data_IF_265473373367
#
_entry.id   IF_265473373367
#
_cell.length_a   1.000
_cell.length_b   1.000
_cell.length_c   1.000
_cell.angle_alpha   90.00
_cell.angle_beta   90.00
_cell.angle_gamma   90.00
#
_symmetry.space_group_name_H-M   'P 1'
#
loop_
_entity.id
_entity.type
_entity.pdbx_description
1 polymer ?
#
# COMPACT_ATOMS: atom_id res chain seq x y z
N UNK A 1 -2.44 6.25 -13.14
CA UNK A 1 -1.71 5.03 -13.76
C UNK A 1 -1.83 5.76 -15.31
N UNK A 2 -3.50 5.76 -16.22
CA UNK A 2 -4.05 6.27 -17.40
C UNK A 2 -3.21 6.84 -18.34
N UNK A 3 -2.72 8.20 -17.93
CA UNK A 3 -2.22 9.30 -18.87
C UNK A 3 -0.96 9.23 -18.96
N UNK A 4 -0.06 8.63 -18.82
CA UNK A 4 1.42 8.51 -18.88
C UNK A 4 1.57 8.03 -20.00
N UNK A 5 0.72 6.60 -20.96
CA UNK A 5 1.05 6.29 -21.81
C UNK A 5 0.43 7.04 -23.40
N UNK A 6 1.66 7.59 -23.61
CA UNK A 6 1.55 8.08 -24.96
C UNK A 6 2.13 9.42 -24.98
N UNK A 7 2.64 9.56 -23.73
CA UNK A 7 3.51 11.08 -23.43
C UNK A 7 4.70 10.51 -23.38
N UNK A 8 5.35 9.36 -23.10
CA UNK A 8 6.78 8.78 -22.83
C UNK A 8 6.70 7.63 -24.47
N UNK A 9 8.05 7.63 -24.57
CA UNK A 9 8.53 6.54 -25.30
C UNK A 9 8.09 5.08 -24.87
N UNK A 10 7.93 4.18 -25.47
CA UNK A 10 7.39 2.53 -25.27
C UNK A 10 8.58 1.52 -24.25
N UNK A 11 9.99 2.39 -24.77
CA UNK A 11 11.30 1.64 -23.91
C UNK A 11 10.75 2.22 -22.19
N UNK A 12 10.72 3.73 -22.09
CA UNK A 12 10.50 3.95 -20.63
C UNK A 12 9.54 3.50 -19.92
N UNK A 13 8.22 3.32 -20.47
CA UNK A 13 7.00 3.07 -19.92
C UNK A 13 7.35 1.60 -18.91
N UNK A 14 8.25 1.09 -19.95
CA UNK A 14 8.49 -0.70 -19.25
C UNK A 14 9.29 -0.61 -17.84
N UNK A 15 10.12 0.79 -17.75
CA UNK A 15 11.03 1.12 -16.53
C UNK A 15 10.17 2.18 -15.50
N UNK A 16 8.40 2.03 -15.48
CA UNK A 16 7.90 2.55 -14.98
C UNK A 16 7.22 1.93 -13.82
N UNK A 17 6.99 2.54 -12.01
CA UNK A 17 6.85 2.15 -11.05
C UNK A 17 6.93 0.03 -11.21
N UNK A 18 8.30 0.36 -11.59
CA UNK A 18 9.12 -0.76 -11.20
C UNK A 18 9.51 -1.43 -9.27
N UNK A 19 8.48 -1.12 -8.96
CA UNK A 19 8.22 -1.25 -7.26
C UNK A 19 9.33 -2.48 -6.48
N UNK A 20 8.85 -3.66 -7.65
CA UNK A 20 9.10 -5.18 -7.09
C UNK A 20 10.97 -5.49 -7.16
N UNK A 21 11.21 -4.91 -8.31
CA UNK A 21 12.47 -4.69 -8.61
C UNK A 21 13.25 -3.46 -8.28
N UNK A 22 12.53 -2.42 -7.31
CA UNK A 22 13.05 -2.00 -7.06
C UNK A 22 13.30 -2.20 -4.76
N UNK A 23 12.06 -3.28 -4.60
CA UNK A 23 12.39 -3.86 -2.84
C UNK A 23 13.24 -5.04 -3.35
N UNK A 24 13.87 -5.55 -4.30
CA UNK A 24 14.15 -6.84 -3.95
C UNK A 24 15.85 -6.54 -4.17
N UNK A 25 15.89 -5.08 -5.16
CA UNK A 25 17.34 -4.36 -4.88
C UNK A 25 17.88 -3.98 -3.10
N UNK A 26 16.63 -4.20 -2.02
CA UNK A 26 17.03 -3.54 -0.99
C UNK A 26 17.30 -2.40 -0.41
N UNK A 27 16.27 -1.67 -1.46
CA UNK A 27 15.87 -0.27 -1.60
C UNK A 27 14.65 -0.18 -0.26
N UNK A 28 14.58 0.68 0.39
CA UNK A 28 13.80 0.59 1.04
C UNK A 28 12.08 1.97 0.26
N UNK A 29 11.07 1.07 0.03
CA UNK A 29 9.92 1.72 -0.30
C UNK A 29 9.15 2.22 0.41
N UNK A 30 8.74 3.70 0.49
CA UNK A 30 7.09 3.76 1.08
C UNK A 30 6.09 4.09 0.54
N UNK A 31 5.18 3.81 0.95
CA UNK A 31 3.95 3.66 0.46
C UNK A 31 2.91 5.21 0.55
N UNK A 32 1.88 6.11 0.26
CA UNK A 32 1.03 7.06 0.64
C UNK A 32 0.31 7.26 -0.68
N UNK A 33 -0.84 7.98 -0.03
CA UNK A 33 -1.92 8.40 -1.19
C UNK A 33 -1.40 9.53 -1.76
N UNK A 34 -0.69 10.51 -1.45
CA UNK A 34 -0.40 11.77 -2.06
C UNK A 34 -1.87 12.26 -2.01
N UNK A 35 -2.53 12.70 -1.22
CA UNK A 35 -4.13 13.19 -1.31
C UNK A 35 -3.84 15.05 -1.29
N UNK A 36 -4.83 15.31 -2.19
CA UNK A 36 -5.87 14.81 -3.15
C UNK A 36 -5.56 14.04 -4.16
N UNK A 37 -4.39 14.12 -4.57
CA UNK A 37 -4.43 13.34 -6.04
C UNK A 37 -4.53 12.05 -6.30
N UNK A 38 -4.79 11.07 -4.92
CA UNK A 38 -5.54 9.66 -4.94
C UNK A 38 -6.43 9.59 -3.67
N UNK A 39 -7.27 8.51 -3.65
CA UNK A 39 -8.10 8.40 -2.47
C UNK A 39 -7.14 8.69 -1.23
N UNK A 40 -7.60 8.50 -0.06
CA UNK A 40 -7.24 8.15 1.22
C UNK A 40 -7.24 6.96 1.70
N UNK A 41 -7.38 6.29 0.98
CA UNK A 41 -7.89 4.95 1.58
C UNK A 41 -6.98 3.90 1.55
N UNK A 42 -6.28 3.42 2.18
CA UNK A 42 -4.66 2.77 2.37
C UNK A 42 -5.06 1.82 1.46
N UNK A 43 -6.53 0.60 1.56
CA UNK A 43 -6.56 -0.19 1.09
C UNK A 43 -6.54 -0.44 -0.39
N UNK A 44 -7.15 0.51 -0.89
CA UNK A 44 -7.38 1.01 -2.31
C UNK A 44 -5.84 1.22 -2.86
N UNK A 45 -4.89 1.76 -2.23
CA UNK A 45 -3.45 2.09 -2.82
C UNK A 45 -2.67 0.50 -2.60
N UNK A 46 -3.12 0.04 -1.53
CA UNK A 46 -2.27 -1.60 -1.20
C UNK A 46 -2.66 -2.52 -2.03
N UNK A 47 -4.10 -2.26 -2.52
CA UNK A 47 -4.84 -3.31 -3.97
C UNK A 47 -3.90 -2.57 -5.03
N UNK A 48 -3.72 -1.87 -6.12
CA UNK A 48 -2.77 -1.20 -6.44
C UNK A 48 -1.88 -2.15 -6.65
N UNK A 49 -1.13 -1.56 -5.56
CA UNK A 49 0.52 -2.15 -5.19
C UNK A 49 0.43 -3.91 -5.67
N UNK A 50 -0.49 -4.27 -5.28
CA UNK A 50 -0.22 -6.08 -5.66
C UNK A 50 -0.84 -6.50 -6.42
N UNK A 51 -1.72 -5.80 -7.05
CA UNK A 51 -2.55 -6.13 -8.51
C UNK A 51 -2.09 -5.26 -9.45
N UNK A 52 -1.06 -4.57 -9.59
CA UNK A 52 -0.77 -3.12 -10.57
C UNK A 52 -2.24 -2.73 -11.01
N UNK A 53 -3.59 -3.17 -10.86
CA UNK A 53 -4.64 -2.49 -11.96
C UNK A 53 -4.63 -0.91 -11.25
N UNK A 54 -5.33 -0.04 -12.25
CA UNK A 54 -5.76 1.73 -11.47
C UNK A 54 -7.25 1.07 -10.71
N UNK A 55 -7.90 2.10 -10.28
CA UNK A 55 -9.08 2.16 -10.01
C UNK A 55 -10.14 1.65 -10.93
N UNK A 56 -9.74 1.59 -12.16
CA UNK A 56 -10.64 1.16 -13.58
C UNK A 56 -10.55 -0.44 -13.49
N UNK A 57 -9.83 -0.72 -12.68
CA UNK A 57 -9.53 -2.05 -13.94
C UNK A 57 -7.84 -2.71 -14.88
N UNK A 58 -7.64 -1.20 -14.96
CA UNK A 58 -6.45 -1.56 -15.82
C UNK A 58 -5.27 -1.44 -15.48
N UNK A 59 -4.57 -2.13 -16.36
CA UNK A 59 -3.17 -1.51 -16.13
C UNK A 59 -2.57 -1.39 -18.09
N UNK A 60 -1.97 -0.59 -18.02
CA UNK A 60 -1.34 -0.13 -19.52
C UNK A 60 0.19 -0.04 -19.46
N UNK A 61 0.62 -0.49 -18.61
CA UNK A 61 2.42 -0.63 -18.35
C UNK A 61 2.58 -1.96 -18.84
N UNK A 62 2.44 -3.15 -18.34
CA UNK A 62 2.72 -4.48 -18.22
C UNK A 62 1.47 -5.36 -18.32
N UNK A 63 1.83 -6.44 -19.48
CA UNK A 63 1.01 -7.46 -19.49
C UNK A 63 1.28 -8.33 -18.49
N UNK A 64 -0.11 -9.26 -18.13
CA UNK A 64 0.33 -10.66 -17.32
C UNK A 64 0.97 -11.35 -17.26
N UNK A 65 1.79 -11.96 -16.45
CA UNK A 65 1.74 -11.96 -14.68
C UNK A 65 1.98 -10.69 -14.82
N UNK A 66 1.89 -9.55 -13.84
CA UNK A 66 2.45 -8.27 -13.49
C UNK A 66 3.57 -8.62 -12.07
N UNK A 67 4.66 -8.97 -13.37
CA UNK A 67 6.03 -9.02 -12.53
C UNK A 67 6.53 -7.78 -11.55
N UNK A 68 5.84 -6.81 -11.44
CA UNK A 68 6.42 -5.54 -10.41
C UNK A 68 5.54 -5.54 -9.77
N UNK A 69 4.13 -6.04 -9.15
CA UNK A 69 3.65 -6.11 -8.26
C UNK A 69 4.41 -6.79 -7.06
N UNK A 70 3.84 -5.80 -5.82
CA UNK A 70 4.41 -6.39 -4.60
C UNK A 70 3.37 -7.66 -4.09
N UNK A 71 4.02 -8.20 -2.77
CA UNK A 71 3.44 -9.14 -1.97
C UNK A 71 1.98 -8.28 -1.13
N UNK A 72 1.74 -9.00 -1.01
CA UNK A 72 0.61 -8.03 0.44
C UNK A 72 1.65 -8.06 1.63
N UNK A 73 2.39 -8.44 1.91
CA UNK A 73 3.51 -8.19 2.86
C UNK A 73 3.92 -6.99 2.87
N UNK A 74 5.07 -6.75 1.65
CA UNK A 74 5.68 -5.55 0.92
C UNK A 74 4.77 -4.26 0.64
N UNK A 75 3.62 -4.60 0.42
CA UNK A 75 2.42 -3.53 0.31
C UNK A 75 2.10 -2.96 1.61
N UNK A 76 1.95 -3.98 3.06
CA UNK A 76 1.76 -3.48 4.17
C UNK A 76 2.99 -2.84 4.79
N UNK A 77 3.70 -3.35 4.57
CA UNK A 77 4.93 -2.72 5.43
C UNK A 77 5.41 -1.40 4.73
N UNK A 78 5.12 -1.13 3.41
CA UNK A 78 5.30 0.05 2.64
C UNK A 78 4.37 1.15 3.45
N UNK A 79 3.07 0.89 3.99
CA UNK A 79 2.30 1.87 4.67
C UNK A 79 2.47 1.88 6.19
N UNK A 80 3.58 0.94 6.79
CA UNK A 80 3.53 0.84 8.38
C UNK A 80 4.89 1.07 8.48
N UNK A 81 5.93 -0.26 8.62
CA UNK A 81 7.25 -0.11 9.52
C UNK A 81 8.49 0.63 8.33
N UNK A 82 7.95 0.74 7.17
CA UNK A 82 8.65 1.11 5.68
C UNK A 82 8.31 2.91 5.80
N UNK A 83 7.58 2.88 6.29
CA UNK A 83 6.58 4.61 6.51
C UNK A 83 7.14 5.30 7.84
N UNK A 84 7.13 4.44 8.85
CA UNK A 84 7.96 4.63 10.15
C UNK A 84 9.34 4.50 10.27
N UNK A 85 10.04 4.09 9.66
CA UNK A 85 11.21 4.49 9.13
C UNK A 85 11.72 6.02 8.48
N UNK A 86 10.91 6.35 7.59
CA UNK A 86 10.76 7.32 6.54
C UNK A 86 11.18 8.18 7.31
N UNK A 87 10.51 8.19 8.31
CA UNK A 87 10.04 9.32 9.43
C UNK A 87 11.09 9.30 10.68
N UNK A 88 12.21 8.51 10.80
CA UNK A 88 12.82 8.20 11.71
C UNK A 88 12.36 8.11 12.96
N UNK A 89 10.96 7.17 13.06
CA UNK A 89 10.23 6.61 13.94
C UNK A 89 10.08 5.18 14.21
N UNK A 90 10.84 4.18 13.45
CA UNK A 90 11.04 3.18 13.30
C UNK A 90 11.13 2.35 14.87
N UNK A 91 11.54 3.06 15.90
CA UNK A 91 11.49 2.68 17.49
C UNK A 91 10.28 3.40 18.06
N UNK A 92 9.13 3.66 17.48
CA UNK A 92 8.27 3.96 18.57
C UNK A 92 6.98 3.99 17.45
N UNK A 93 7.02 3.83 16.76
CA UNK A 93 5.56 3.23 15.22
C UNK A 93 5.96 2.12 14.32
N UNK A 94 4.60 1.93 13.55
CA UNK A 94 4.88 0.94 12.22
C UNK A 94 4.63 -0.77 13.19
N UNK A 95 5.36 -1.05 13.65
CA UNK A 95 4.40 -2.59 14.22
C UNK A 95 4.04 -2.94 15.43
N UNK A 96 3.55 -3.64 15.51
CA UNK A 96 2.84 -4.11 17.35
C UNK A 96 3.77 -4.77 18.23
N UNK A 97 5.14 -4.06 18.84
CA UNK A 97 5.76 -4.87 19.38
C UNK A 97 6.15 -3.61 20.71
N UNK A 98 6.23 -4.99 21.67
CA UNK A 98 6.36 -4.58 23.37
C UNK A 98 7.40 -3.02 23.25
N UNK A 99 6.94 -2.00 23.92
CA UNK A 99 7.99 -0.55 23.99
C UNK A 99 7.70 0.32 22.66
N UNK A 100 6.64 0.15 21.57
CA UNK A 100 6.04 0.96 20.96
C UNK A 100 4.67 1.54 21.15
N UNK A 101 4.18 2.76 20.49
CA UNK A 101 2.91 2.40 20.25
C UNK A 101 2.07 1.96 19.73
N UNK A 102 1.00 1.59 20.62
CA UNK A 102 -0.35 0.68 20.38
C UNK A 102 -1.08 1.67 19.33
N UNK A 103 -0.74 1.75 17.91
CA UNK A 103 -1.37 2.72 16.79
C UNK A 103 -1.65 1.41 16.26
N UNK A 104 -3.12 0.95 15.86
CA UNK A 104 -3.77 0.27 14.61
C UNK A 104 -5.00 0.32 14.73
N UNK A 105 -5.32 -0.50 13.35
CA UNK A 105 -6.77 -0.63 13.38
C UNK A 105 -7.46 -2.47 13.34
N UNK A 106 -8.60 -2.25 13.86
CA UNK A 106 -9.56 -3.53 13.02
C UNK A 106 -10.28 -3.17 12.30
N UNK A 107 -10.42 -4.55 11.31
CA UNK A 107 -10.69 -4.30 10.42
C UNK A 107 -11.72 -5.43 9.65
N UNK A 108 -12.52 -5.49 9.32
CA UNK A 108 -13.86 -6.35 9.01
C UNK A 108 -13.33 -7.89 8.06
N UNK A 109 -12.35 -7.81 7.06
CA UNK A 109 -11.58 -8.96 6.88
C UNK A 109 -10.21 -8.74 7.07
N UNK A 110 -9.72 -10.12 6.84
CA UNK A 110 -8.45 -10.31 6.96
C UNK A 110 -7.68 -9.84 5.39
N UNK A 111 -6.94 -9.05 5.31
CA UNK A 111 -6.11 -8.50 4.73
C UNK A 111 -5.25 -9.53 3.68
N UNK A 112 -4.67 -10.38 4.38
CA UNK A 112 -3.37 -11.59 3.83
C UNK A 112 -4.57 -12.87 2.79
N UNK A 113 -5.81 -12.67 3.48
CA UNK A 113 -6.40 -14.14 3.32
C UNK A 113 -7.67 -13.84 2.16
N UNK A 114 -8.29 -12.58 2.24
CA UNK A 114 -9.16 -12.52 1.35
C UNK A 114 -8.36 -12.39 -0.08
N UNK A 115 -9.88 -12.24 -1.10
CA UNK A 115 -9.66 -11.87 -2.67
C UNK A 115 -9.09 -11.15 -2.72
N UNK A 116 -8.49 -10.71 -3.83
CA UNK A 116 -7.75 -9.62 -4.11
C UNK A 116 -8.83 -8.20 -4.82
N UNK A 117 -9.90 -8.88 -5.14
CA UNK A 117 -10.91 -7.45 -5.49
C UNK A 117 -11.53 -7.19 -4.18
N UNK A 118 -11.54 -7.70 -3.06
CA UNK A 118 -11.95 -7.56 -1.75
C UNK A 118 -11.36 -6.53 -0.90
N UNK A 119 -10.04 -6.35 -1.15
CA UNK A 119 -8.33 -5.74 -0.50
C UNK A 119 -9.37 -4.41 -0.05
N UNK A 120 -9.57 -3.57 -1.64
CA UNK A 120 -10.20 -2.35 -1.78
C UNK A 120 -11.20 -2.25 -0.43
N UNK A 121 -12.52 -2.50 -0.39
CA UNK A 121 -13.54 -3.05 0.43
C UNK A 121 -13.35 -3.50 1.49
N UNK A 122 -11.69 -3.50 2.10
CA UNK A 122 -11.97 -3.76 3.65
C UNK A 122 -12.28 -2.81 4.28
N UNK A 123 -13.12 -2.30 5.14
CA UNK A 123 -13.65 -1.88 6.30
C UNK A 123 -13.13 -1.83 8.03
N UNK A 124 -12.59 -0.05 7.99
CA UNK A 124 -11.71 -0.10 9.34
C UNK A 124 -13.26 -0.22 10.44
N UNK A 125 -13.06 -1.33 11.19
CA UNK A 125 -14.35 -1.16 11.87
C UNK A 125 -13.59 0.00 13.53
N UNK A 126 -12.23 -0.19 13.94
CA UNK A 126 -11.72 0.33 15.22
C UNK A 126 -10.75 1.39 14.83
N UNK A 127 -10.09 1.94 15.13
CA UNK A 127 -8.56 2.59 15.27
C UNK A 127 -8.21 3.56 16.49
N UNK A 128 -7.14 2.07 16.96
CA UNK A 128 -6.47 2.84 18.10
C UNK A 128 -5.20 3.63 18.04
N UNK A 129 -4.73 5.19 18.13
CA UNK A 129 -3.70 5.71 18.97
C UNK A 129 -3.39 5.88 19.98
N UNK A 130 -1.97 5.04 20.41
CA UNK A 130 -1.30 5.33 21.65
C UNK A 130 -2.30 4.11 22.56
N UNK A 131 -3.05 3.32 21.97
CA UNK A 131 -3.87 2.36 22.65
C UNK A 131 -5.07 2.78 23.21
N UNK A 132 -5.90 4.12 22.63
CA UNK A 132 -7.04 5.20 22.83
C UNK A 132 -7.56 4.71 21.52
N UNK A 133 -9.03 4.50 22.10
CA UNK A 133 -10.27 4.44 20.92
C UNK A 133 -10.22 5.84 19.85
N UNK A 134 -9.61 5.77 19.01
CA UNK A 134 -10.00 7.07 18.00
C UNK A 134 -11.32 7.34 17.39
N UNK A 135 -11.65 5.74 16.82
CA UNK A 135 -12.71 5.85 16.38
C UNK A 135 -13.61 4.32 16.00
N UNK A 136 -14.36 4.14 16.15
CA UNK A 136 -15.29 3.30 16.23
C UNK A 136 -16.16 3.32 14.67
N UNK A 137 -16.14 2.39 13.81
CA UNK A 137 -17.75 2.18 12.99
C UNK A 137 -18.80 1.41 13.78
N UNK A 138 -20.53 1.99 13.94
CA UNK A 138 -21.68 1.74 14.37
C UNK A 138 -21.69 0.48 13.79
#
# INVERSE_FOLDING_TARGET
MDVIPGILPDALLKRLYIWRTVVEKGVIVTNGSDSPCSTMNPFESMHTAVTRLSERGTNTFEEKPYKEALTRLQALRAYTTTAAYSMFKEKELGSLECGKLADFVVTDKDYFTCVEEEIPKIRVLKTYIGGELCYSAE
#
